data_IF_577299358298
#
_entry.id   IF_577299358298
#
_cell.length_a   1.000
_cell.length_b   1.000
_cell.length_c   1.000
_cell.angle_alpha   90.00
_cell.angle_beta   90.00
_cell.angle_gamma   90.00
#
_symmetry.space_group_name_H-M   'P 1'
#
loop_
_entity.id
_entity.type
_entity.pdbx_description
1 polymer ?
#
# COMPACT_ATOMS: atom_id res chain seq x y z
N UNK A 1 10.03 12.64 -4.19
CA UNK A 1 9.04 11.24 -4.48
C UNK A 1 7.75 11.18 -5.36
N UNK A 2 6.77 12.46 -5.09
CA UNK A 2 5.72 12.20 -5.91
C UNK A 2 5.79 12.08 -7.53
N UNK A 3 7.01 12.94 -8.17
CA UNK A 3 7.41 12.75 -9.56
C UNK A 3 7.84 11.14 -9.88
N UNK A 4 8.71 10.44 -9.08
CA UNK A 4 8.82 9.37 -9.38
C UNK A 4 7.52 8.53 -9.10
N UNK A 5 6.78 8.42 -8.39
CA UNK A 5 5.34 7.96 -8.13
C UNK A 5 4.90 7.87 -9.45
N UNK A 6 4.81 9.47 -10.53
CA UNK A 6 3.90 9.55 -11.63
C UNK A 6 4.26 9.48 -12.54
N UNK A 7 5.84 8.96 -12.18
CA UNK A 7 6.90 8.71 -13.71
C UNK A 7 6.20 6.83 -13.58
N UNK A 8 6.56 5.95 -12.66
CA UNK A 8 6.37 4.59 -12.53
C UNK A 8 4.81 4.11 -12.84
N UNK A 9 4.11 5.21 -12.45
CA UNK A 9 2.32 4.97 -12.55
C UNK A 9 2.07 5.34 -14.11
N UNK A 10 2.70 6.39 -14.74
CA UNK A 10 2.68 6.71 -16.45
C UNK A 10 2.95 5.32 -16.72
N UNK A 11 4.10 4.89 -16.79
CA UNK A 11 4.76 3.88 -17.54
C UNK A 11 3.90 2.14 -17.33
N UNK A 12 3.75 1.97 -15.94
CA UNK A 12 2.69 0.36 -15.97
C UNK A 12 1.45 0.99 -16.61
N UNK A 13 1.01 1.89 -17.07
CA UNK A 13 0.08 2.42 -17.74
C UNK A 13 -0.05 2.07 -19.44
N UNK A 14 0.98 3.20 -19.45
CA UNK A 14 1.26 2.97 -21.20
C UNK A 14 1.85 1.14 -21.22
N UNK A 15 2.22 0.44 -20.46
CA UNK A 15 2.50 -0.79 -20.95
C UNK A 15 1.30 -1.76 -20.67
N UNK A 16 0.26 -1.14 -20.06
CA UNK A 16 -0.79 -2.21 -20.28
C UNK A 16 -0.82 -3.02 -18.85
N UNK A 17 0.17 -2.93 -17.78
CA UNK A 17 0.65 -3.09 -16.76
C UNK A 17 -0.36 -3.02 -15.26
N UNK A 18 -1.19 -4.10 -15.27
CA UNK A 18 -1.72 -3.97 -13.74
C UNK A 18 -1.41 -3.48 -12.58
N UNK A 19 -1.80 -2.31 -11.98
CA UNK A 19 -0.79 -2.18 -10.30
C UNK A 19 -1.67 -1.54 -9.60
N UNK A 20 -0.97 -1.24 -8.47
CA UNK A 20 -2.16 -0.33 -7.60
C UNK A 20 -0.84 0.36 -6.13
N UNK A 21 -0.64 1.81 -6.55
CA UNK A 21 -0.29 2.21 -5.53
C UNK A 21 -0.95 2.00 -4.02
N UNK A 22 0.07 1.26 -3.13
CA UNK A 22 0.02 0.88 -1.70
C UNK A 22 0.23 2.17 -0.86
N UNK A 23 1.25 1.69 0.71
CA UNK A 23 1.69 1.99 1.72
C UNK A 23 1.55 3.43 1.97
N UNK A 24 2.25 4.74 2.23
CA UNK A 24 1.94 5.96 3.07
C UNK A 24 1.29 6.95 2.11
N UNK A 25 2.17 6.90 0.62
CA UNK A 25 1.28 7.51 -0.73
C UNK A 25 -0.10 7.02 -0.97
N UNK A 26 -0.96 5.74 -1.02
CA UNK A 26 -1.91 5.39 -0.90
C UNK A 26 -2.69 5.73 0.14
N UNK A 27 -2.45 6.00 1.05
CA UNK A 27 -3.32 6.72 2.37
C UNK A 27 -3.16 8.55 2.14
N UNK A 28 -2.23 8.80 1.17
CA UNK A 28 -2.41 10.49 1.40
C UNK A 28 -3.19 11.02 0.21
N UNK A 29 -3.61 9.49 -0.74
CA UNK A 29 -4.70 10.18 -1.51
C UNK A 29 -6.16 10.04 -1.14
N UNK A 30 -6.26 9.20 0.07
CA UNK A 30 -7.37 9.59 0.98
C UNK A 30 -7.18 10.68 1.74
N UNK A 31 -6.42 11.35 1.93
CA UNK A 31 -6.64 12.53 2.54
C UNK A 31 -5.63 12.31 3.93
N UNK A 32 -4.88 10.96 4.23
CA UNK A 32 -3.98 11.18 5.53
C UNK A 32 -2.96 11.15 5.35
N UNK A 33 -2.05 12.92 5.37
CA UNK A 33 -0.89 13.66 4.62
C UNK A 33 0.18 12.60 5.69
N UNK A 34 0.92 11.68 5.04
CA UNK A 34 2.26 11.01 5.29
C UNK A 34 3.04 11.68 4.71
N UNK A 35 4.30 11.66 5.50
CA UNK A 35 5.81 11.68 4.80
C UNK A 35 6.38 10.64 4.38
N UNK A 36 6.64 10.09 3.19
CA UNK A 36 7.58 8.66 2.73
C UNK A 36 9.29 9.28 1.91
N UNK A 37 9.89 8.32 1.91
CA UNK A 37 10.91 8.65 0.82
C UNK A 37 10.78 7.19 -0.04
N UNK A 38 10.07 6.67 -0.32
CA UNK A 38 9.79 5.28 -1.05
C UNK A 38 8.41 4.93 -1.91
N UNK A 39 8.32 4.82 -2.69
CA UNK A 39 7.08 4.64 -3.58
C UNK A 39 6.68 2.94 -3.33
N UNK A 40 5.73 2.52 -2.79
CA UNK A 40 4.92 1.35 -2.58
C UNK A 40 4.17 0.86 -3.80
N UNK A 41 4.47 -0.18 -4.58
CA UNK A 41 3.42 -0.73 -5.20
C UNK A 41 3.26 -2.29 -5.26
N UNK A 42 1.72 -2.66 -5.76
CA UNK A 42 1.51 -4.00 -6.01
C UNK A 42 1.20 -4.16 -7.19
N UNK A 43 1.93 -5.34 -7.56
CA UNK A 43 1.92 -5.48 -9.07
C UNK A 43 1.59 -7.57 -8.82
N UNK A 44 1.00 -8.33 -10.58
CA UNK A 44 1.17 -9.17 -10.38
C UNK A 44 3.18 -10.26 -10.48
N UNK A 45 3.21 -11.49 -10.26
CA UNK A 45 4.70 -11.90 -10.77
C UNK A 45 4.67 -11.28 -12.28
N UNK A 46 4.15 -11.22 -12.95
CA UNK A 46 4.28 -11.41 -14.31
C UNK A 46 4.51 -10.28 -14.62
N UNK A 47 3.64 -9.17 -14.04
CA UNK A 47 3.74 -7.80 -14.48
C UNK A 47 5.14 -7.13 -14.12
N UNK A 48 5.79 -7.64 -13.04
CA UNK A 48 6.64 -7.17 -12.70
C UNK A 48 8.27 -7.45 -13.30
N UNK A 49 7.86 -8.47 -13.80
CA UNK A 49 8.97 -9.11 -15.28
C UNK A 49 9.06 -8.37 -16.35
N UNK A 50 7.52 -8.19 -16.73
CA UNK A 50 7.56 -7.71 -17.82
C UNK A 50 8.39 -6.09 -17.86
N UNK A 51 7.73 -5.36 -16.58
CA UNK A 51 8.30 -3.77 -16.59
C UNK A 51 9.39 -3.97 -16.46
N UNK A 52 10.01 -5.02 -15.26
CA UNK A 52 11.73 -4.71 -15.01
C UNK A 52 12.58 -5.55 -16.73
N UNK A 53 11.60 -6.21 -17.92
CA UNK A 53 12.38 -6.45 -18.67
C UNK A 53 12.39 -5.04 -19.62
N UNK A 54 11.03 -4.37 -19.33
CA UNK A 54 11.28 -2.93 -20.28
C UNK A 54 11.61 -1.98 -19.82
N UNK A 55 12.30 -1.66 -18.24
CA UNK A 55 12.54 -0.45 -18.01
C UNK A 55 13.76 -0.49 -16.90
N UNK A 56 14.53 -1.67 -17.16
CA UNK A 56 15.42 -1.44 -16.28
C UNK A 56 16.59 -1.16 -17.05
N UNK A 57 17.73 -0.24 -16.70
CA UNK A 57 18.66 0.55 -17.53
C UNK A 57 17.95 1.60 -18.19
N UNK A 58 16.29 1.67 -18.51
CA UNK A 58 16.11 3.25 -19.16
C UNK A 58 15.79 3.73 -18.07
N UNK A 59 16.30 4.39 -17.15
CA UNK A 59 15.74 5.30 -15.64
C UNK A 59 15.61 4.45 -14.12
N UNK A 60 15.79 3.07 -14.83
CA UNK A 60 15.20 2.60 -13.34
C UNK A 60 16.41 1.20 -13.24
N UNK A 61 17.02 1.28 -12.34
CA UNK A 61 18.14 0.04 -11.35
C UNK A 61 17.41 -0.58 -10.72
N UNK A 62 18.00 -2.14 -10.49
CA UNK A 62 17.50 -2.88 -9.65
C UNK A 62 17.96 -2.68 -8.33
N UNK A 63 17.58 -2.70 -7.16
CA UNK A 63 17.99 -2.51 -5.90
C UNK A 63 19.07 -3.49 -5.64
N UNK A 64 19.42 -4.84 -5.63
CA UNK A 64 19.95 -5.65 -5.48
C UNK A 64 19.50 -6.86 -6.30
N UNK A 65 20.56 -7.97 -6.89
CA UNK A 65 20.15 -8.94 -7.32
C UNK A 65 19.32 -10.14 -6.85
N UNK A 66 18.24 -10.33 -7.63
CA UNK A 66 16.75 -11.09 -7.59
C UNK A 66 15.80 -10.14 -6.41
N UNK A 67 16.13 -8.72 -6.33
CA UNK A 67 15.08 -7.92 -5.23
C UNK A 67 14.17 -7.84 -6.54
N UNK A 68 12.52 -7.43 -5.58
CA UNK A 68 11.18 -7.02 -6.76
C UNK A 68 11.62 -5.57 -6.89
N UNK A 69 12.18 -5.13 -5.77
CA UNK A 69 12.21 -3.39 -5.58
C UNK A 69 13.22 -2.80 -6.92
N UNK A 70 13.02 -1.48 -7.11
CA UNK A 70 13.67 -0.94 -8.53
C UNK A 70 14.57 0.48 -7.69
N UNK A 71 14.91 1.17 -8.19
CA UNK A 71 15.05 2.99 -7.73
C UNK A 71 15.01 3.40 -9.11
N UNK A 72 14.26 4.45 -9.20
CA UNK A 72 14.17 5.61 -10.34
C UNK A 72 15.51 6.73 -10.48
N UNK A 73 16.64 6.05 -11.12
CA UNK A 73 17.39 6.82 -11.47
C UNK A 73 17.76 8.48 -11.36
N UNK A 74 16.62 8.73 -12.16
CA UNK A 74 16.28 10.22 -12.23
C UNK A 74 15.74 11.37 -11.20
N UNK A 75 15.26 10.43 -10.08
CA UNK A 75 14.58 11.14 -9.00
C UNK A 75 15.26 10.21 -7.81
N UNK A 76 15.91 9.51 -8.19
CA UNK A 76 17.17 9.14 -7.07
C UNK A 76 15.80 8.28 -5.81
N UNK A 77 14.50 7.83 -6.30
CA UNK A 77 13.52 7.44 -5.45
C UNK A 77 13.12 5.73 -5.53
N UNK A 78 13.12 4.85 -4.24
CA UNK A 78 13.36 3.58 -4.34
C UNK A 78 11.62 3.69 -4.38
N UNK A 79 11.66 2.24 -5.66
CA UNK A 79 10.07 1.50 -5.54
C UNK A 79 10.26 0.40 -5.11
N UNK A 80 9.69 0.10 -3.96
CA UNK A 80 9.24 -1.58 -3.64
C UNK A 80 8.05 -1.84 -4.21
N UNK A 81 7.87 -3.13 -4.18
CA UNK A 81 6.82 -3.78 -5.13
C UNK A 81 6.56 -4.78 -4.06
N UNK A 82 5.28 -5.15 -3.96
CA UNK A 82 4.66 -6.43 -3.63
C UNK A 82 3.85 -6.91 -4.58
N UNK A 83 4.12 -8.54 -4.33
CA UNK A 83 3.05 -9.12 -5.16
C UNK A 83 1.95 -9.70 -4.71
N UNK A 84 0.62 -9.71 -5.63
CA UNK A 84 -0.58 -10.15 -5.82
C UNK A 84 -0.48 -11.86 -4.93
N UNK A 85 -1.08 -12.09 -3.83
CA UNK A 85 -1.11 -13.38 -3.48
C UNK A 85 -0.18 -13.55 -1.84
N UNK A 86 0.96 -12.24 -2.00
CA UNK A 86 1.93 -12.31 -1.04
C UNK A 86 1.10 -11.90 0.79
N UNK A 87 1.82 -11.92 1.47
CA UNK A 87 1.10 -11.74 2.70
C UNK A 87 1.86 -10.21 3.82
N UNK A 88 0.98 -9.20 3.79
CA UNK A 88 1.12 -8.36 5.26
C UNK A 88 2.12 -8.86 6.02
N UNK A 89 2.76 -7.68 7.01
CA UNK A 89 3.56 -8.12 8.16
C UNK A 89 4.54 -8.93 8.24
N UNK A 90 4.26 -9.73 8.75
CA UNK A 90 5.66 -10.97 8.69
C UNK A 90 5.77 -12.27 7.48
N UNK A 91 5.46 -11.48 6.49
CA UNK A 91 4.90 -12.33 5.45
C UNK A 91 4.48 -13.77 5.50
N UNK A 92 4.10 -14.46 6.62
CA UNK A 92 3.55 -15.70 6.62
C UNK A 92 2.20 -15.46 6.56
N UNK A 93 1.66 -16.97 6.23
CA UNK A 93 -0.10 -16.52 5.16
C UNK A 93 -1.16 -16.74 6.38
N UNK A 94 -2.15 -16.07 5.79
CA UNK A 94 -2.86 -15.30 6.94
C UNK A 94 -4.28 -15.31 6.00
N UNK A 95 -5.84 -15.12 6.09
CA UNK A 95 -6.86 -14.70 5.10
C UNK A 95 -6.47 -13.39 4.69
N UNK A 96 -5.75 -12.33 5.16
CA UNK A 96 -5.94 -10.96 4.44
C UNK A 96 -4.06 -11.17 3.63
N UNK A 97 -4.36 -11.34 2.30
CA UNK A 97 -3.18 -11.23 1.39
C UNK A 97 -3.61 -9.97 0.29
N UNK A 98 -2.50 -9.77 -0.12
CA UNK A 98 -2.26 -8.51 -1.63
C UNK A 98 -2.99 -9.09 -2.38
N UNK A 99 -4.22 -8.65 -2.88
CA UNK A 99 -5.13 -8.93 -3.74
C UNK A 99 -4.54 -8.58 -5.41
N UNK A 100 -5.15 -9.40 -6.77
CA UNK A 100 -4.89 -9.08 -7.91
C UNK A 100 -4.60 -7.65 -8.03
N UNK A 101 -3.96 -6.65 -8.13
CA UNK A 101 -4.51 -5.36 -8.90
C UNK A 101 -5.73 -4.85 -10.00
N UNK A 102 -5.23 -5.68 -10.83
CA UNK A 102 -6.25 -5.94 -12.00
C UNK A 102 -8.00 -6.37 -11.76
N UNK A 103 -7.92 -6.93 -10.58
CA UNK A 103 -9.61 -7.02 -10.30
C UNK A 103 -10.08 -6.25 -9.08
N UNK A 104 -9.28 -6.05 -8.50
CA UNK A 104 -8.94 -4.97 -6.96
C UNK A 104 -8.75 -3.41 -6.98
N UNK A 105 -7.66 -2.66 -7.92
CA UNK A 105 -7.66 -1.75 -8.08
C UNK A 105 -8.78 -0.82 -8.79
N UNK A 106 -8.87 0.46 -8.22
CA UNK A 106 -9.93 1.36 -8.40
C UNK A 106 -8.68 2.75 -9.20
N UNK A 107 -9.28 3.31 -9.99
CA UNK A 107 -8.90 4.60 -10.94
C UNK A 107 -8.71 6.12 -10.02
N UNK A 108 -8.15 5.89 -9.08
CA UNK A 108 -7.71 7.30 -8.36
C UNK A 108 -7.29 8.78 -9.44
N UNK A 109 -7.42 9.97 -8.79
CA UNK A 109 -7.29 10.97 -9.56
C UNK A 109 -5.77 11.11 -10.29
N UNK A 110 -4.78 10.64 -9.76
CA UNK A 110 -3.53 10.40 -10.21
C UNK A 110 -2.83 9.10 -10.51
N UNK A 111 -3.56 8.12 -9.67
CA UNK A 111 -3.18 6.83 -10.05
C UNK A 111 -4.10 5.92 -9.45
N UNK A 112 -3.85 4.22 -9.87
CA UNK A 112 -4.40 3.10 -9.51
C UNK A 112 -4.17 3.13 -7.93
N UNK A 113 -5.06 2.63 -7.14
CA UNK A 113 -5.24 2.56 -5.80
C UNK A 113 -5.89 1.35 -5.27
N UNK A 114 -5.95 0.83 -4.55
CA UNK A 114 -6.51 0.00 -3.71
C UNK A 114 -8.14 0.54 -3.16
N UNK A 115 -9.16 0.05 -2.77
CA UNK A 115 -10.43 0.75 -2.13
C UNK A 115 -9.77 0.81 -1.03
N UNK A 116 -10.02 1.87 -0.10
CA UNK A 116 -9.42 2.46 1.46
C UNK A 116 -9.74 1.08 2.74
N UNK A 117 -10.90 0.41 2.42
CA UNK A 117 -11.45 -0.76 3.23
C UNK A 117 -10.08 -1.78 3.28
N UNK A 118 -9.70 -2.15 2.02
CA UNK A 118 -8.78 -3.03 1.60
C UNK A 118 -7.36 -2.68 2.34
N UNK A 119 -7.12 -1.39 1.95
CA UNK A 119 -6.11 -0.81 2.21
C UNK A 119 -6.05 -1.02 3.95
N UNK A 120 -6.59 -0.40 4.92
CA UNK A 120 -6.90 -0.84 5.71
C UNK A 120 -6.36 -2.09 6.63
N UNK A 121 -7.32 -3.11 5.64
CA UNK A 121 -7.56 -4.69 6.35
C UNK A 121 -5.32 -5.09 6.03
N UNK A 122 -4.73 -4.51 5.16
CA UNK A 122 -3.40 -4.20 5.00
C UNK A 122 -2.54 -4.20 6.25
N UNK A 123 -2.89 -2.56 6.53
CA UNK A 123 -2.15 -1.88 7.17
C UNK A 123 -2.76 -2.57 8.41
N UNK A 124 -3.72 -3.43 9.32
CA UNK A 124 -4.63 -4.14 10.60
C UNK A 124 -3.46 -5.36 10.24
N UNK A 125 -3.55 -6.02 9.48
CA UNK A 125 -2.59 -7.68 9.33
C UNK A 125 -1.53 -7.25 9.25
N UNK A 126 -0.63 -5.91 8.96
CA UNK A 126 0.82 -6.16 9.44
C UNK A 126 0.86 -5.45 10.02
N UNK A 127 0.51 -4.55 11.12
CA UNK A 127 0.81 -4.23 12.56
C UNK A 127 0.35 -5.25 13.54
N UNK A 128 -0.58 -6.34 13.58
CA UNK A 128 -0.81 -7.39 14.10
C UNK A 128 0.22 -8.40 13.99
N UNK A 129 0.95 -8.56 13.08
CA UNK A 129 1.63 -9.51 12.74
C UNK A 129 3.15 -9.35 12.53
N UNK A 130 3.13 -8.12 12.77
CA UNK A 130 5.06 -7.64 12.93
C UNK A 130 5.06 -6.47 13.94
N UNK A 131 6.37 -6.94 15.21
CA UNK A 131 6.38 -5.46 15.64
C UNK A 131 6.54 -4.42 15.35
N UNK A 132 8.11 -4.56 14.47
CA UNK A 132 8.21 -3.43 13.85
C UNK A 132 7.73 -2.64 13.02
N UNK A 133 6.76 -3.17 12.78
CA UNK A 133 5.20 -1.83 11.93
C UNK A 133 4.32 -2.05 13.06
N UNK A 134 4.19 -1.17 13.98
CA UNK A 134 3.37 -0.80 15.06
C UNK A 134 2.78 0.67 14.54
N UNK A 135 3.52 1.48 13.52
CA UNK A 135 3.45 2.69 12.78
C UNK A 135 2.01 2.49 11.63
N UNK A 136 2.02 1.13 11.04
CA UNK A 136 0.94 0.52 10.74
C UNK A 136 -0.40 0.61 11.75
N UNK A 137 -0.74 0.40 12.53
CA UNK A 137 -2.08 0.25 13.43
C UNK A 137 -1.99 2.35 13.93
N UNK A 138 -0.92 2.80 13.88
CA UNK A 138 -1.32 4.26 14.15
C UNK A 138 -1.83 4.83 13.35
N UNK A 139 -1.27 4.60 11.62
CA UNK A 139 -1.66 5.05 10.50
C UNK A 139 -3.33 4.22 10.36
N UNK A 140 -3.58 3.77 11.47
CA UNK A 140 -5.16 3.00 10.76
C UNK A 140 -6.22 4.44 11.68
N UNK A 141 -5.75 4.67 13.27
CA UNK A 141 -6.05 5.29 13.94
C UNK A 141 -6.09 6.75 13.27
N UNK A 142 -5.41 7.07 12.78
CA UNK A 142 -5.27 8.80 12.18
C UNK A 142 -6.02 8.67 11.00
N UNK A 143 -6.36 7.66 10.19
CA UNK A 143 -6.69 7.69 8.99
C UNK A 143 -8.59 8.01 9.44
N UNK A 144 -9.01 6.85 10.20
CA UNK A 144 -9.99 6.87 11.46
C UNK A 144 -10.66 7.92 11.82
N UNK A 145 -9.78 9.20 12.34
CA UNK A 145 -9.72 10.61 12.85
C UNK A 145 -9.95 11.44 11.50
N UNK A 146 -9.42 11.13 10.75
CA UNK A 146 -9.55 12.49 9.52
C UNK A 146 -10.49 12.15 8.60
N UNK A 147 -10.81 10.95 8.63
CA UNK A 147 -11.99 10.53 7.47
C UNK A 147 -13.27 10.40 8.30
N UNK A 148 -13.07 10.38 9.40
CA UNK A 148 -14.62 10.14 10.46
C UNK A 148 -15.32 8.89 10.00
N UNK A 149 -14.18 7.60 10.08
CA UNK A 149 -14.35 6.55 9.45
C UNK A 149 -15.64 5.80 10.39
N UNK A 150 -16.84 5.27 10.00
CA UNK A 150 -17.89 4.95 10.84
C UNK A 150 -17.41 3.67 11.56
N UNK A 151 -17.91 3.04 12.79
CA UNK A 151 -17.37 1.88 13.52
C UNK A 151 -17.75 0.36 12.49
N UNK A 152 -19.26 1.18 11.90
CA UNK A 152 -20.00 -0.26 10.81
C UNK A 152 -18.86 -0.11 9.51
N UNK A 153 -17.74 0.02 9.35
CA UNK A 153 -17.20 -0.02 8.18
C UNK A 153 -16.56 -1.67 8.44
N UNK A 154 -16.17 -2.09 9.73
CA UNK A 154 -16.04 -3.42 10.77
C UNK A 154 -16.53 -4.67 9.38
N UNK A 155 -17.88 -4.32 8.98
CA UNK A 155 -18.43 -5.59 8.28
C UNK A 155 -17.73 -5.37 6.92
N UNK A 156 -17.58 -4.37 6.18
CA UNK A 156 -16.60 -4.67 4.83
C UNK A 156 -15.14 -5.48 5.12
N UNK A 157 -14.82 -5.66 6.51
CA UNK A 157 -13.46 -6.01 6.53
C UNK A 157 -13.45 -7.14 7.01
N UNK A 158 -12.23 -7.93 6.35
CA UNK A 158 -11.68 -9.57 6.55
C UNK A 158 -12.32 -9.94 8.10
N UNK A 159 -12.47 -11.19 8.58
CA UNK A 159 -12.84 -11.13 9.97
C UNK A 159 -12.11 -11.43 10.84
N UNK A 160 -10.72 -11.80 10.27
CA UNK A 160 -9.23 -11.90 10.89
C UNK A 160 -8.76 -10.57 11.46
N UNK A 161 -9.23 -9.22 10.90
CA UNK A 161 -8.91 -7.87 11.34
C UNK A 161 -10.02 -7.27 12.26
N UNK A 162 -11.40 -7.45 12.51
CA UNK A 162 -12.14 -7.08 12.79
C UNK A 162 -11.88 -6.60 14.17
N UNK A 163 -11.78 -7.33 14.96
CA UNK A 163 -11.83 -7.49 16.41
C UNK A 163 -10.70 -5.98 16.17
N UNK A 164 -9.52 -6.05 15.93
CA UNK A 164 -8.80 -5.33 15.75
C UNK A 164 -9.04 -3.45 15.48
N UNK A 165 -9.61 -3.30 14.19
CA UNK A 165 -10.55 -2.22 14.23
C UNK A 165 -11.23 -1.65 15.02
N UNK A 166 -12.20 -2.75 15.44
CA UNK A 166 -12.78 -2.09 16.36
C UNK A 166 -12.36 -1.49 17.90
N UNK A 167 -10.94 -2.03 18.01
CA UNK A 167 -10.28 -1.64 19.23
C UNK A 167 -9.64 -0.01 18.90
N UNK A 168 -8.85 -0.35 17.55
CA UNK A 168 -8.44 1.14 17.09
C UNK A 168 -9.60 2.21 16.82
N UNK A 169 -10.79 1.56 15.85
CA UNK A 169 -12.09 2.65 16.41
C UNK A 169 -11.93 3.34 17.74
N UNK A 170 -12.46 2.41 18.80
CA UNK A 170 -12.54 3.13 20.07
C UNK A 170 -11.22 4.02 20.23
N UNK A 171 -10.29 3.46 20.53
CA UNK A 171 -8.88 4.17 20.66
C UNK A 171 -9.01 5.94 20.15
N UNK A 172 -9.41 5.56 18.43
CA UNK A 172 -9.54 6.89 17.58
C UNK A 172 -10.66 8.16 18.21
N UNK A 173 -11.79 7.57 18.85
CA UNK A 173 -12.99 8.00 19.30
C UNK A 173 -12.42 9.11 20.72
N UNK A 174 -10.99 8.52 21.42
CA UNK A 174 -10.48 9.25 23.03
C UNK A 174 -9.77 10.18 22.29
N UNK A 175 -10.01 11.36 22.68
CA UNK A 175 -9.42 12.95 22.57
C UNK A 175 -8.28 12.71 23.56
N UNK A 176 -6.86 13.07 22.66
CA UNK A 176 -5.68 13.30 23.93
C UNK A 176 -6.13 14.54 24.69
N UNK A 177 -5.99 14.53 25.91
CA UNK A 177 -5.99 15.44 26.99
C UNK A 177 -4.82 16.31 26.90
N UNK A 178 -5.32 17.72 26.31
CA UNK A 178 -4.22 18.49 26.25
C UNK A 178 -3.57 18.95 27.64
#
# INVERSE_FOLDING_TARGET
VQRARNKVARLLAEDGIPYALIGAMALNAYGYERVTVDVDLLLTPEGLKEFKKRHLGLGYVQKFPESKGFRDTENGVTIDVVLTGEYPGDGLPKPVAFPDPASAAVQGEHTALLPLPRLIELKLASGMTAPHRLKDLADVIEVIRILKLPAELVEELDPYVREKYRELWQAAQTADRE
#
